data_IF_194523281515
#
_entry.id   IF_194523281515
#
_cell.length_a   1.000
_cell.length_b   1.000
_cell.length_c   1.000
_cell.angle_alpha   90.00
_cell.angle_beta   90.00
_cell.angle_gamma   90.00
#
_symmetry.space_group_name_H-M   'P 1'
#
loop_
_entity.id
_entity.type
_entity.pdbx_description
1 polymer ?
#
# COMPACT_ATOMS: atom_id res chain seq x y z
N UNK A 1 -24.56 47.22 -14.18
CA UNK A 1 -23.78 46.41 -15.06
C UNK A 1 -22.47 45.86 -14.59
N UNK A 2 -22.26 44.23 -15.03
CA UNK A 2 -21.10 43.46 -14.11
C UNK A 2 -19.68 43.86 -14.54
N UNK A 3 -18.98 44.29 -14.54
CA UNK A 3 -17.36 44.72 -14.55
C UNK A 3 -16.31 42.67 -14.52
N UNK A 4 -15.53 42.75 -15.66
CA UNK A 4 -14.74 41.77 -15.32
C UNK A 4 -12.98 42.44 -14.73
N UNK A 5 -12.31 42.81 -13.48
CA UNK A 5 -11.66 43.34 -13.42
C UNK A 5 -10.63 42.69 -13.19
N UNK A 6 -9.01 42.22 -14.74
CA UNK A 6 -7.99 41.58 -13.79
C UNK A 6 -7.06 42.78 -12.98
N UNK A 7 -6.83 42.64 -12.11
CA UNK A 7 -5.99 43.46 -10.96
C UNK A 7 -4.73 42.66 -10.42
N UNK A 8 -3.81 43.28 -10.01
CA UNK A 8 -2.61 42.81 -9.06
C UNK A 8 -2.78 43.42 -7.82
N UNK A 9 -2.06 42.83 -7.02
CA UNK A 9 -2.56 42.90 -5.41
C UNK A 9 -0.93 42.20 -4.48
N UNK A 10 -0.63 42.87 -4.54
CA UNK A 10 0.86 42.86 -4.48
C UNK A 10 1.76 42.05 -5.25
N UNK A 11 1.99 40.63 -5.12
CA UNK A 11 2.96 40.04 -6.11
C UNK A 11 1.42 38.87 -7.41
N UNK A 12 0.63 38.89 -6.83
CA UNK A 12 -0.43 38.20 -7.77
C UNK A 12 -1.33 38.76 -8.44
N UNK A 13 -1.52 38.50 -9.63
CA UNK A 13 -2.73 38.70 -10.92
C UNK A 13 -3.78 37.76 -10.17
N UNK A 14 -5.39 39.00 -10.21
CA UNK A 14 -6.31 38.30 -10.21
C UNK A 14 -7.73 38.74 -10.72
N UNK A 15 -8.48 38.03 -11.20
CA UNK A 15 -9.27 38.34 -11.54
C UNK A 15 -10.59 38.77 -10.88
N UNK A 16 -11.44 39.80 -10.49
CA UNK A 16 -12.76 40.30 -9.84
C UNK A 16 -13.23 40.62 -10.54
N UNK A 17 -15.19 39.99 -10.36
CA UNK A 17 -16.28 39.99 -11.04
C UNK A 17 -17.08 41.64 -10.22
N UNK A 18 -16.75 42.83 -10.50
CA UNK A 18 -17.31 43.81 -9.79
C UNK A 18 -18.96 44.43 -10.40
N UNK A 19 -19.93 44.58 -9.46
CA UNK A 19 -21.19 45.03 -10.05
C UNK A 19 -21.09 46.43 -9.88
N UNK A 20 -21.55 47.58 -10.63
CA UNK A 20 -21.44 49.03 -10.55
C UNK A 20 -22.50 49.38 -12.12
N UNK A 21 -22.53 50.73 -11.89
CA UNK A 21 -23.32 51.01 -12.97
C UNK A 21 -22.80 52.09 -13.83
N UNK A 22 -21.23 52.13 -14.17
CA UNK A 22 -20.35 52.89 -15.18
C UNK A 22 -18.95 52.03 -14.48
N UNK A 23 -18.34 52.14 -15.98
CA UNK A 23 -16.63 51.78 -16.04
C UNK A 23 -16.42 52.18 -14.68
N UNK A 24 -16.16 53.78 -14.57
CA UNK A 24 -15.35 54.51 -13.28
C UNK A 24 -15.82 54.36 -12.18
N UNK A 25 -17.09 53.58 -12.20
CA UNK A 25 -17.82 53.41 -10.50
C UNK A 25 -16.53 51.84 -10.28
N UNK A 26 -16.95 51.39 -11.38
CA UNK A 26 -16.29 50.01 -10.60
C UNK A 26 -14.73 50.04 -10.89
N UNK A 27 -14.08 51.07 -12.06
CA UNK A 27 -12.50 50.84 -11.60
C UNK A 27 -12.61 51.66 -9.93
N UNK A 28 -13.23 52.68 -9.39
CA UNK A 28 -13.15 53.28 -7.76
C UNK A 28 -13.52 52.24 -7.01
N UNK A 29 -14.24 51.34 -6.99
CA UNK A 29 -14.71 50.41 -6.12
C UNK A 29 -13.37 49.29 -6.35
N UNK A 30 -12.68 48.96 -7.26
CA UNK A 30 -11.43 47.90 -7.27
C UNK A 30 -10.02 48.40 -7.10
N UNK A 31 -10.14 50.17 -6.69
CA UNK A 31 -8.75 50.50 -6.63
C UNK A 31 -9.47 51.24 -5.27
N UNK A 32 -10.22 51.45 -4.44
CA UNK A 32 -10.33 51.61 -3.67
C UNK A 32 -10.21 50.32 -2.44
N UNK A 33 -10.00 49.67 -2.83
CA UNK A 33 -9.88 48.06 -2.43
C UNK A 33 -8.36 47.81 -2.30
N UNK A 34 -7.69 48.70 -3.09
CA UNK A 34 -5.70 48.75 -3.04
C UNK A 34 -5.09 47.63 -3.78
N UNK A 35 -6.42 47.28 -5.09
CA UNK A 35 -6.29 46.39 -6.10
C UNK A 35 -5.33 47.99 -7.50
N UNK A 36 -4.25 47.34 -8.31
CA UNK A 36 -4.11 47.79 -9.15
C UNK A 36 -4.60 47.47 -10.39
N UNK A 37 -5.74 48.28 -11.17
CA UNK A 37 -5.99 47.58 -11.63
C UNK A 37 -5.49 47.13 -13.35
N UNK A 38 -5.13 46.36 -14.08
CA UNK A 38 -4.49 45.70 -15.07
C UNK A 38 -6.00 46.24 -16.49
N UNK A 39 -6.26 45.91 -16.10
CA UNK A 39 -7.49 45.61 -16.97
C UNK A 39 -8.93 45.04 -16.87
N UNK A 40 -10.32 46.30 -17.37
CA UNK A 40 -12.13 46.45 -16.82
C UNK A 40 -12.34 45.87 -18.18
N UNK A 41 -13.35 44.96 -18.32
CA UNK A 41 -14.63 44.74 -19.53
C UNK A 41 -15.39 44.53 -18.75
N UNK A 42 -16.98 45.24 -19.39
CA UNK A 42 -17.80 45.11 -19.42
C UNK A 42 -18.42 43.56 -19.75
N UNK A 43 -19.28 42.90 -18.52
CA UNK A 43 -19.53 41.23 -18.77
C UNK A 43 -21.08 41.32 -19.48
N UNK A 44 -20.51 40.99 -21.42
CA UNK A 44 -22.26 40.40 -21.62
C UNK A 44 -21.73 38.86 -20.84
N UNK A 45 -23.56 38.15 -20.86
CA UNK A 45 -23.91 37.06 -19.16
C UNK A 45 -23.71 36.04 -20.04
N UNK A 46 -22.45 36.26 -20.52
CA UNK A 46 -21.68 34.53 -21.27
C UNK A 46 -21.30 33.27 -20.03
N UNK A 47 -22.48 32.13 -20.02
CA UNK A 47 -21.81 31.47 -19.35
C UNK A 47 -20.44 30.47 -19.41
N UNK A 48 -20.31 29.66 -18.50
CA UNK A 48 -19.22 28.61 -18.22
C UNK A 48 -18.00 29.28 -18.03
N UNK A 49 -17.48 29.15 -16.37
CA UNK A 49 -16.77 29.06 -15.82
C UNK A 49 -16.43 28.06 -14.83
N UNK A 50 -15.71 27.08 -14.97
CA UNK A 50 -16.08 25.64 -14.30
C UNK A 50 -14.86 25.71 -13.17
N UNK A 51 -15.98 26.50 -11.90
CA UNK A 51 -15.50 26.30 -10.33
C UNK A 51 -16.79 26.70 -9.43
N UNK A 52 -16.74 26.49 -8.35
CA UNK A 52 -17.99 27.08 -7.74
C UNK A 52 -17.65 28.38 -6.78
N UNK A 53 -18.64 29.03 -6.54
CA UNK A 53 -18.34 30.84 -5.93
C UNK A 53 -18.76 30.45 -4.90
N UNK A 54 -18.20 30.33 -3.46
CA UNK A 54 -18.48 30.71 -2.31
C UNK A 54 -17.98 32.55 -2.05
N UNK A 55 -18.94 32.67 -1.15
CA UNK A 55 -19.23 34.13 -0.50
C UNK A 55 -18.47 34.68 0.99
N UNK A 56 -18.23 35.48 1.40
CA UNK A 56 -17.55 35.81 2.24
C UNK A 56 -17.53 37.10 2.80
N UNK A 57 -17.49 37.27 4.16
CA UNK A 57 -17.77 38.19 4.72
C UNK A 57 -16.61 38.61 5.70
N UNK A 58 -15.66 40.31 5.19
CA UNK A 58 -14.44 40.18 5.56
C UNK A 58 -14.16 41.78 5.64
N UNK A 59 -13.20 41.77 7.10
CA UNK A 59 -12.76 43.00 7.58
C UNK A 59 -11.93 43.92 6.29
N UNK A 60 -12.28 45.05 5.68
CA UNK A 60 -11.00 45.54 4.74
C UNK A 60 -10.63 46.92 5.42
N UNK A 61 -9.94 47.26 6.15
CA UNK A 61 -9.79 48.68 6.94
C UNK A 61 -10.57 49.00 7.91
N UNK A 62 -11.15 47.86 8.52
CA UNK A 62 -12.44 47.80 9.57
C UNK A 62 -13.24 48.02 8.97
N UNK A 63 -14.01 48.11 7.47
CA UNK A 63 -15.12 47.72 7.63
C UNK A 63 -15.24 46.18 6.85
N UNK A 64 -16.75 46.11 7.25
CA UNK A 64 -17.40 44.57 6.45
C UNK A 64 -17.55 45.49 5.03
N UNK A 65 -17.08 43.92 4.44
CA UNK A 65 -17.12 43.92 2.51
C UNK A 65 -17.27 42.79 2.38
N UNK A 66 -19.13 42.07 1.69
CA UNK A 66 -18.73 41.25 1.11
C UNK A 66 -18.50 40.96 -0.02
N UNK A 67 -17.70 39.80 -0.31
CA UNK A 67 -17.44 39.72 -1.84
C UNK A 67 -17.68 37.87 -1.99
N UNK A 68 -16.92 37.67 -3.20
CA UNK A 68 -17.33 36.36 -3.88
C UNK A 68 -16.22 35.56 -4.51
N UNK A 69 -15.61 34.58 -4.30
CA UNK A 69 -14.63 33.88 -4.74
C UNK A 69 -15.00 32.36 -5.32
N UNK A 70 -14.15 32.46 -6.48
CA UNK A 70 -14.02 31.61 -7.09
C UNK A 70 -12.93 29.76 -6.70
N UNK A 71 -13.60 28.90 -6.37
CA UNK A 71 -13.05 27.79 -5.80
C UNK A 71 -13.75 26.36 -6.21
N UNK A 72 -12.74 25.26 -6.15
CA UNK A 72 -13.30 24.38 -6.13
C UNK A 72 -13.78 23.27 -4.88
N UNK A 73 -13.31 24.33 -3.23
CA UNK A 73 -13.58 23.88 -2.23
C UNK A 73 -13.25 25.20 -1.18
N UNK A 74 -14.45 25.29 -0.48
CA UNK A 74 -14.79 26.02 0.81
C UNK A 74 -13.69 26.64 1.71
N UNK A 75 -12.73 25.11 1.48
CA UNK A 75 -11.55 25.09 2.67
C UNK A 75 -10.10 25.99 1.98
N UNK A 76 -10.30 25.69 0.51
CA UNK A 76 -9.42 26.24 -0.44
C UNK A 76 -9.44 27.71 -0.76
N UNK A 77 -10.86 28.27 -0.68
CA UNK A 77 -11.01 29.49 -0.79
C UNK A 77 -11.08 30.37 0.31
N UNK A 78 -11.04 29.92 1.67
CA UNK A 78 -10.41 30.67 2.89
C UNK A 78 -9.26 30.39 3.07
N UNK A 79 -8.50 29.44 2.70
CA UNK A 79 -6.86 29.68 2.83
C UNK A 79 -6.48 31.01 1.85
N UNK A 80 -7.03 30.47 0.49
CA UNK A 80 -6.44 31.57 -0.19
C UNK A 80 -6.82 33.16 0.22
N UNK A 81 -8.08 33.60 0.91
CA UNK A 81 -8.59 34.52 1.53
C UNK A 81 -7.74 35.19 2.63
N UNK A 82 -7.47 33.93 3.34
CA UNK A 82 -6.41 34.68 4.37
C UNK A 82 -4.87 34.96 4.32
N UNK A 83 -3.79 33.78 3.46
CA UNK A 83 -2.93 33.75 2.95
C UNK A 83 -2.43 34.61 2.31
N UNK A 84 -2.61 34.54 0.84
CA UNK A 84 -2.69 34.80 -0.32
C UNK A 84 -3.54 36.36 -0.44
N UNK A 85 -4.34 36.89 -0.11
CA UNK A 85 -5.12 38.24 0.22
C UNK A 85 -5.50 39.23 1.18
N UNK A 86 -4.18 38.47 2.36
CA UNK A 86 -4.45 39.03 3.78
C UNK A 86 -5.95 39.42 4.30
N UNK A 87 -7.04 38.89 3.97
CA UNK A 87 -8.02 39.14 4.48
C UNK A 87 -7.99 38.91 6.14
N UNK A 88 -9.03 39.25 6.45
CA UNK A 88 -9.42 39.01 7.81
C UNK A 88 -10.92 38.65 8.07
N UNK A 89 -11.46 37.26 7.65
CA UNK A 89 -12.47 36.79 7.43
C UNK A 89 -13.34 36.90 8.44
N UNK A 90 -14.79 36.74 8.31
CA UNK A 90 -15.51 37.00 9.77
C UNK A 90 -16.51 35.84 9.15
N UNK A 91 -16.58 35.72 8.00
CA UNK A 91 -17.50 34.55 7.82
C UNK A 91 -17.57 34.08 6.22
N UNK A 92 -16.92 32.58 5.71
CA UNK A 92 -17.34 31.89 4.76
C UNK A 92 -18.42 31.39 4.52
N UNK A 93 -18.76 31.36 3.11
CA UNK A 93 -20.50 30.24 3.32
C UNK A 93 -20.51 30.16 1.74
N UNK A 94 -21.50 29.62 0.81
CA UNK A 94 -21.91 28.73 -0.36
C UNK A 94 -23.34 29.54 -0.61
N UNK A 95 -24.18 30.45 0.08
CA UNK A 95 -25.40 30.85 -0.48
C UNK A 95 -25.05 32.09 -0.31
N UNK A 96 -26.06 32.92 -0.91
CA UNK A 96 -25.92 34.77 -0.31
C UNK A 96 -27.29 34.40 0.22
N UNK A 97 -27.61 35.11 1.24
CA UNK A 97 -28.63 34.84 2.59
C UNK A 97 -29.10 34.37 3.16
N UNK A 98 -27.72 33.41 3.04
CA UNK A 98 -27.69 31.94 4.87
C UNK A 98 -27.40 32.95 5.82
N UNK A 99 -28.19 32.15 6.77
CA UNK A 99 -28.88 32.37 8.56
C UNK A 99 -27.15 32.56 9.10
N UNK A 100 -27.17 33.26 9.76
CA UNK A 100 -26.05 33.50 10.85
C UNK A 100 -25.11 32.61 11.26
N UNK A 101 -26.25 31.53 11.66
CA UNK A 101 -25.38 30.54 12.75
C UNK A 101 -25.52 29.34 11.30
N UNK A 102 -25.67 29.37 10.77
CA UNK A 102 -25.11 28.50 9.33
C UNK A 102 -24.06 28.87 8.95
N UNK A 103 -23.63 29.90 8.43
CA UNK A 103 -22.67 30.74 8.75
C UNK A 103 -21.19 30.53 9.72
N UNK A 104 -21.42 30.87 10.85
CA UNK A 104 -21.09 30.65 12.03
C UNK A 104 -20.40 29.06 11.91
N UNK A 105 -21.42 28.45 11.51
CA UNK A 105 -20.87 26.88 12.07
C UNK A 105 -19.92 26.52 10.64
N UNK A 106 -20.14 26.86 9.38
CA UNK A 106 -19.35 26.11 8.35
C UNK A 106 -17.88 27.56 8.78
N UNK A 107 -17.65 28.53 8.67
CA UNK A 107 -17.12 29.44 9.20
C UNK A 107 -15.92 28.43 10.24
N UNK A 108 -16.81 27.85 11.19
CA UNK A 108 -16.06 27.23 12.19
C UNK A 108 -15.10 26.42 12.13
N UNK A 109 -15.99 25.33 11.03
CA UNK A 109 -15.54 24.12 10.27
C UNK A 109 -14.16 24.46 9.65
N UNK A 110 -14.25 25.40 8.81
CA UNK A 110 -13.22 25.97 7.97
C UNK A 110 -12.03 26.12 8.71
N UNK A 111 -12.25 27.20 9.37
CA UNK A 111 -10.88 27.96 10.64
C UNK A 111 -10.58 26.80 11.40
N UNK A 112 -11.29 26.07 11.97
CA UNK A 112 -10.47 24.88 12.45
C UNK A 112 -10.02 24.01 11.45
N UNK A 113 -10.16 23.95 10.92
CA UNK A 113 -9.38 22.70 8.93
C UNK A 113 -7.89 23.49 8.82
N UNK A 114 -7.68 25.20 8.95
CA UNK A 114 -7.07 26.04 8.52
C UNK A 114 -6.17 26.08 9.56
N UNK A 115 -6.14 26.04 10.93
CA UNK A 115 -5.94 25.95 12.24
C UNK A 115 -4.83 24.46 12.34
N UNK A 116 -5.81 23.01 11.66
CA UNK A 116 -5.32 22.07 11.83
C UNK A 116 -3.80 22.07 10.34
N UNK A 117 -4.57 22.76 9.61
CA UNK A 117 -3.14 23.14 7.93
C UNK A 117 -2.09 23.75 8.80
N UNK A 118 -2.23 24.49 9.49
CA UNK A 118 -1.24 25.71 10.11
C UNK A 118 -0.25 24.70 11.05
N UNK A 119 -0.84 23.66 12.23
CA UNK A 119 -0.64 22.98 12.90
C UNK A 119 0.17 22.12 12.14
N UNK A 120 -0.21 21.00 11.20
CA UNK A 120 0.31 20.08 10.43
C UNK A 120 1.95 20.94 9.92
N UNK A 121 1.79 22.34 9.50
CA UNK A 121 3.13 23.13 8.98
C UNK A 121 4.24 23.30 9.79
N UNK A 122 3.47 23.59 11.14
CA UNK A 122 4.66 23.55 12.67
C UNK A 122 5.17 22.39 12.86
N UNK A 123 4.18 21.34 13.00
CA UNK A 123 4.22 20.00 13.67
C UNK A 123 5.43 19.48 12.24
N UNK A 124 5.47 19.47 11.05
CA UNK A 124 6.30 19.38 10.35
C UNK A 124 7.81 20.01 10.32
N UNK A 125 7.39 21.44 10.56
CA UNK A 125 8.90 21.77 11.12
C UNK A 125 9.55 21.66 12.41
N UNK A 126 8.90 21.17 13.40
CA UNK A 126 9.26 20.41 14.37
C UNK A 126 9.59 19.20 14.28
N UNK A 127 9.17 17.98 13.67
CA UNK A 127 9.16 16.76 12.94
C UNK A 127 10.97 16.99 12.40
N UNK A 128 11.12 18.04 11.70
CA UNK A 128 12.22 18.13 10.73
C UNK A 128 13.00 18.85 11.60
N UNK A 129 13.24 19.31 12.69
CA UNK A 129 14.19 19.90 13.92
C UNK A 129 14.42 18.98 14.83
N UNK A 130 13.62 18.09 15.01
CA UNK A 130 13.97 16.82 15.81
C UNK A 130 15.10 15.81 14.51
N UNK A 131 14.18 15.66 13.87
CA UNK A 131 15.44 15.03 12.91
C UNK A 131 16.57 15.63 12.73
N UNK A 132 17.06 17.02 12.68
CA UNK A 132 17.98 17.44 12.50
C UNK A 132 19.27 17.12 13.50
N UNK A 133 18.19 17.62 14.97
CA UNK A 133 18.94 17.17 16.29
C UNK A 133 19.63 16.10 16.39
N UNK A 134 18.34 14.77 16.03
CA UNK A 134 18.88 13.54 16.26
C UNK A 134 19.88 13.19 14.91
N UNK A 135 19.98 13.68 13.93
CA UNK A 135 20.77 13.71 12.89
C UNK A 135 22.22 13.99 13.70
N UNK A 136 22.24 15.59 13.92
CA UNK A 136 23.12 15.96 14.90
C UNK A 136 24.08 15.18 15.75
N UNK A 137 22.61 14.66 16.79
CA UNK A 137 22.91 13.51 18.05
C UNK A 137 24.03 12.38 17.68
N UNK A 138 23.53 11.48 16.85
CA UNK A 138 23.91 10.47 15.90
C UNK A 138 25.17 11.02 15.37
N UNK A 139 25.03 12.40 14.55
CA UNK A 139 26.48 12.57 13.83
C UNK A 139 27.54 12.60 14.77
N UNK A 140 27.31 12.81 15.90
CA UNK A 140 28.32 13.10 17.18
C UNK A 140 28.86 11.70 17.62
N UNK A 141 27.63 10.70 17.73
CA UNK A 141 27.95 9.56 18.34
C UNK A 141 28.71 8.66 17.25
N UNK A 142 28.75 9.06 15.47
CA UNK A 142 29.16 8.44 14.20
C UNK A 142 30.90 8.73 14.32
N UNK A 143 31.74 9.34 15.00
CA UNK A 143 32.85 9.17 14.87
C UNK A 143 33.73 7.80 15.07
N UNK A 144 33.60 6.74 15.49
CA UNK A 144 33.86 5.46 15.35
C UNK A 144 32.65 4.48 14.58
N UNK A 145 32.99 4.16 13.41
CA UNK A 145 31.70 3.44 12.75
C UNK A 145 32.46 1.54 13.56
N UNK A 146 30.53 1.25 13.77
CA UNK A 146 30.97 -0.07 14.12
C UNK A 146 31.60 -1.11 12.93
N UNK A 147 32.60 -1.68 13.24
CA UNK A 147 33.45 -2.56 12.25
C UNK A 147 32.65 -3.23 11.34
N UNK A 148 30.68 -3.34 11.77
CA UNK A 148 29.74 -4.48 10.99
C UNK A 148 29.60 -3.33 9.50
N UNK A 149 29.81 -2.00 10.11
CA UNK A 149 29.01 -1.09 8.75
C UNK A 149 29.89 -1.38 7.86
N UNK A 150 31.22 -0.92 8.19
CA UNK A 150 32.53 -1.33 7.43
C UNK A 150 32.88 -2.51 6.62
N UNK A 151 32.48 -3.44 7.11
CA UNK A 151 32.47 -4.72 6.77
C UNK A 151 31.21 -4.32 5.48
N UNK A 152 30.18 -3.89 5.63
CA UNK A 152 28.66 -4.16 4.51
C UNK A 152 29.11 -3.27 3.63
N UNK A 153 30.17 -2.15 3.54
CA UNK A 153 30.37 -1.14 2.98
C UNK A 153 31.69 -1.91 1.82
N UNK A 154 32.17 -2.88 2.55
CA UNK A 154 33.45 -3.70 1.14
C UNK A 154 32.54 -4.59 1.09
N UNK A 155 31.58 -4.82 1.46
CA UNK A 155 30.65 -6.26 0.55
C UNK A 155 30.46 -5.48 -0.81
N UNK A 156 29.57 -4.39 -0.65
CA UNK A 156 29.13 -3.73 -1.57
C UNK A 156 29.81 -3.14 -2.55
N UNK A 157 31.24 -2.67 -1.93
CA UNK A 157 31.79 -2.19 -2.70
C UNK A 157 32.49 -3.54 -4.20
N UNK A 158 32.86 -4.45 -3.77
CA UNK A 158 33.21 -5.78 -4.03
C UNK A 158 32.35 -6.09 -5.35
N UNK A 159 30.87 -6.13 -5.14
CA UNK A 159 29.66 -6.44 -5.44
C UNK A 159 29.38 -5.03 -6.85
N UNK A 160 29.68 -4.10 -6.77
CA UNK A 160 30.26 -2.66 -7.71
C UNK A 160 31.19 -3.46 -8.75
N UNK A 161 32.00 -3.93 -8.08
CA UNK A 161 33.28 -4.20 -9.16
C UNK A 161 33.54 -5.40 -10.01
N UNK A 162 32.42 -6.63 -9.02
CA UNK A 162 31.91 -7.86 -9.94
C UNK A 162 31.04 -7.06 -10.89
N UNK A 163 30.23 -6.21 -10.69
CA UNK A 163 29.17 -5.77 -11.42
C UNK A 163 29.62 -4.63 -12.83
N UNK A 164 30.88 -3.99 -12.40
CA UNK A 164 31.26 -3.15 -13.18
C UNK A 164 32.07 -4.60 -14.47
N UNK A 165 32.72 -5.24 -13.87
CA UNK A 165 33.89 -6.21 -14.15
C UNK A 165 33.03 -6.79 -15.57
N UNK A 166 31.35 -7.64 -14.96
CA UNK A 166 30.44 -7.74 -15.74
C UNK A 166 30.06 -7.28 -17.14
N UNK A 167 29.49 -5.96 -16.70
CA UNK A 167 29.02 -4.73 -17.60
C UNK A 167 29.94 -4.84 -19.24
N UNK A 168 31.46 -4.58 -18.49
CA UNK A 168 32.55 -4.21 -19.39
C UNK A 168 32.94 -5.92 -20.00
N UNK A 169 32.95 -7.17 -19.49
CA UNK A 169 32.68 -8.35 -20.24
C UNK A 169 31.58 -8.67 -21.17
N UNK A 170 30.71 -8.22 -21.11
CA UNK A 170 29.45 -7.83 -21.88
C UNK A 170 29.57 -6.77 -23.31
N UNK A 171 29.98 -5.81 -22.61
CA UNK A 171 30.33 -5.03 -23.96
C UNK A 171 31.49 -5.07 -24.75
N UNK A 172 32.59 -6.06 -24.11
CA UNK A 172 33.58 -6.49 -24.85
C UNK A 172 33.05 -7.94 -25.61
N UNK A 173 32.29 -8.84 -24.82
CA UNK A 173 32.37 -10.23 -25.80
C UNK A 173 31.15 -10.03 -26.61
N UNK A 174 30.32 -9.40 -26.37
CA UNK A 174 29.17 -9.33 -27.21
C UNK A 174 28.83 -8.25 -27.78
N UNK A 175 30.03 -7.13 -28.72
CA UNK A 175 30.02 -5.67 -28.92
C UNK A 175 29.12 -5.96 -30.64
N UNK A 176 29.12 -7.04 -31.26
CA UNK A 176 28.76 -6.83 -32.47
C UNK A 176 26.90 -7.51 -32.74
N UNK A 177 27.01 -8.22 -31.45
CA UNK A 177 25.50 -8.69 -30.73
C UNK A 177 24.53 -7.71 -30.14
N UNK A 178 25.09 -6.82 -29.19
CA UNK A 178 24.09 -6.20 -28.72
C UNK A 178 23.99 -4.80 -29.53
N UNK A 179 22.46 -4.71 -29.49
CA UNK A 179 22.19 -3.17 -30.12
C UNK A 179 22.55 -2.15 -29.14
N UNK A 180 22.51 -1.33 -30.15
CA UNK A 180 23.17 0.43 -29.84
C UNK A 180 21.91 0.80 -28.67
N UNK A 181 20.62 0.84 -28.67
CA UNK A 181 20.15 1.28 -27.13
C UNK A 181 20.58 0.70 -26.00
N UNK A 182 20.78 -1.24 -26.04
CA UNK A 182 21.51 -1.97 -24.80
C UNK A 182 23.21 -1.66 -24.65
N UNK A 183 23.70 -0.76 -25.68
CA UNK A 183 25.10 -0.71 -25.30
C UNK A 183 25.06 0.95 -24.97
N UNK A 184 24.00 1.91 -24.87
CA UNK A 184 23.64 2.96 -23.95
C UNK A 184 23.24 2.12 -22.90
N UNK A 185 22.36 1.87 -22.59
CA UNK A 185 21.66 1.15 -21.50
C UNK A 185 23.00 0.68 -20.44
N UNK A 186 23.96 0.03 -20.85
CA UNK A 186 25.14 -0.86 -20.32
C UNK A 186 25.79 0.37 -19.56
N UNK A 187 26.36 1.21 -20.40
CA UNK A 187 27.15 2.52 -20.29
C UNK A 187 26.42 3.50 -19.27
N UNK A 188 25.89 3.90 -19.39
CA UNK A 188 24.42 4.17 -18.45
C UNK A 188 24.44 4.11 -17.04
N UNK A 189 24.78 2.65 -17.13
CA UNK A 189 24.93 1.87 -15.56
C UNK A 189 26.36 1.86 -14.96
N UNK A 190 26.81 1.59 -16.10
CA UNK A 190 28.48 1.82 -15.51
C UNK A 190 28.87 3.35 -14.94
N UNK A 191 28.58 3.90 -15.09
CA UNK A 191 28.96 5.67 -14.95
C UNK A 191 27.98 5.63 -13.75
N UNK A 192 26.94 5.31 -13.37
CA UNK A 192 25.90 5.00 -12.37
C UNK A 192 27.09 3.96 -10.88
N UNK A 193 27.33 3.06 -11.49
CA UNK A 193 27.47 2.37 -10.36
C UNK A 193 29.49 2.77 -10.02
N UNK A 194 29.88 3.43 -11.18
CA UNK A 194 31.03 4.40 -10.92
C UNK A 194 30.99 5.70 -9.81
N UNK A 195 29.86 6.26 -10.19
CA UNK A 195 29.69 7.24 -9.12
C UNK A 195 28.94 7.16 -7.60
N UNK A 196 28.09 5.79 -7.50
CA UNK A 196 28.32 5.39 -6.27
C UNK A 196 29.13 4.87 -5.20
N UNK A 197 30.00 4.28 -6.49
CA UNK A 197 31.32 3.59 -5.55
C UNK A 197 32.39 4.64 -4.48
N UNK A 198 32.77 4.24 -3.11
CA UNK A 198 32.91 5.35 -2.57
C UNK A 198 31.60 6.20 -1.39
N UNK A 199 30.29 6.02 -1.93
CA UNK A 199 29.49 6.73 -1.21
C UNK A 199 29.49 6.02 0.46
N UNK A 200 29.32 6.70 1.21
CA UNK A 200 28.82 5.73 2.50
C UNK A 200 27.68 5.32 2.70
N UNK A 201 26.75 5.69 1.73
CA UNK A 201 25.12 5.42 2.39
C UNK A 201 24.71 4.20 1.49
N UNK A 202 24.62 3.49 2.21
CA UNK A 202 24.20 1.99 1.83
C UNK A 202 23.00 1.66 1.60
N UNK A 203 21.90 2.38 2.03
CA UNK A 203 20.86 1.94 1.70
C UNK A 203 20.66 2.82 -0.27
N UNK A 204 21.32 3.49 -0.39
CA UNK A 204 21.71 4.62 -2.29
C UNK A 204 22.01 3.15 -2.86
N UNK A 205 23.29 2.42 -2.14
CA UNK A 205 24.11 1.68 -3.09
C UNK A 205 22.90 0.48 -3.26
N UNK A 206 22.92 -0.16 -2.30
CA UNK A 206 21.79 -1.35 -2.53
C UNK A 206 20.48 -1.06 -3.67
N UNK A 207 19.75 0.04 -3.30
CA UNK A 207 19.15 0.48 -4.55
C UNK A 207 19.16 0.71 -5.53
N UNK A 208 20.44 1.17 -5.92
CA UNK A 208 21.00 1.37 -7.61
C UNK A 208 21.60 0.00 -7.69
N UNK A 209 22.35 -1.11 -7.11
CA UNK A 209 23.07 -1.97 -7.22
C UNK A 209 21.42 -2.94 -7.78
N UNK A 210 20.37 -2.71 -7.38
CA UNK A 210 19.25 -3.84 -7.28
C UNK A 210 18.63 -3.65 -9.04
N UNK A 211 18.34 -2.44 -9.22
CA UNK A 211 17.90 -1.62 -10.49
C UNK A 211 18.86 -1.88 -11.24
N UNK A 212 20.15 -1.36 -11.60
CA UNK A 212 21.16 -2.06 -11.99
C UNK A 212 21.21 -3.74 -12.70
N UNK A 213 21.62 -4.69 -11.81
CA UNK A 213 21.41 -6.14 -11.85
C UNK A 213 20.25 -6.12 -12.51
N UNK A 214 19.53 -5.78 -11.95
CA UNK A 214 17.58 -6.21 -13.13
C UNK A 214 17.77 -5.64 -14.50
N UNK A 215 18.54 -4.51 -14.50
CA UNK A 215 18.29 -4.08 -16.18
C UNK A 215 19.22 -4.83 -16.62
N UNK A 216 20.54 -5.23 -16.16
CA UNK A 216 21.62 -6.02 -16.89
C UNK A 216 21.22 -7.51 -16.86
N UNK A 217 20.15 -7.92 -16.22
CA UNK A 217 19.46 -9.59 -16.47
C UNK A 217 18.80 -9.11 -17.22
N UNK A 218 17.77 -8.22 -18.16
CA UNK A 218 16.89 -7.90 -18.74
C UNK A 218 17.50 -8.24 -20.17
N UNK A 219 18.78 -7.54 -19.98
CA UNK A 219 19.98 -7.06 -21.38
C UNK A 219 19.99 -8.61 -21.77
N UNK A 220 20.68 -9.32 -20.44
CA UNK A 220 20.87 -10.89 -20.42
C UNK A 220 20.21 -11.37 -21.14
N UNK A 221 19.04 -11.49 -20.78
CA UNK A 221 17.23 -12.50 -21.13
C UNK A 221 17.24 -12.03 -22.59
N UNK A 222 17.65 -11.02 -22.87
CA UNK A 222 16.54 -10.40 -24.27
C UNK A 222 18.03 -11.11 -25.41
N UNK A 223 19.59 -11.07 -25.17
CA UNK A 223 20.55 -12.12 -25.97
C UNK A 223 20.30 -13.70 -25.82
N UNK A 224 19.44 -13.91 -24.84
CA UNK A 224 19.34 -15.51 -25.27
C UNK A 224 18.33 -15.48 -25.24
N UNK A 225 17.52 -14.79 -25.64
CA UNK A 225 16.21 -14.86 -26.91
C UNK A 225 16.34 -15.22 -28.13
N UNK A 226 17.59 -14.37 -28.44
CA UNK A 226 18.00 -14.19 -29.60
C UNK A 226 18.88 -15.99 -30.11
N UNK A 227 19.04 -16.97 -29.79
CA UNK A 227 19.22 -18.14 -29.78
C UNK A 227 21.18 -18.34 -29.58
N UNK A 228 21.63 -17.74 -28.59
CA UNK A 228 22.85 -18.10 -28.56
C UNK A 228 23.19 -19.00 -27.40
N UNK A 229 24.19 -19.62 -27.69
CA UNK A 229 24.15 -20.86 -26.86
C UNK A 229 24.45 -21.08 -25.35
N UNK A 230 24.53 -22.25 -24.84
CA UNK A 230 24.86 -22.85 -23.15
C UNK A 230 25.43 -21.89 -22.73
N UNK A 231 26.59 -21.34 -22.89
CA UNK A 231 27.15 -20.74 -21.88
C UNK A 231 26.76 -19.41 -21.05
N UNK A 232 25.89 -19.00 -21.77
CA UNK A 232 24.94 -17.93 -21.28
C UNK A 232 24.11 -18.29 -20.04
N UNK A 233 23.68 -19.30 -19.73
CA UNK A 233 23.37 -19.74 -18.08
C UNK A 233 24.05 -19.21 -17.03
N UNK A 234 25.31 -19.29 -17.53
CA UNK A 234 26.31 -19.39 -15.95
C UNK A 234 25.95 -17.31 -15.73
N UNK A 235 26.10 -16.63 -16.76
CA UNK A 235 25.99 -15.37 -16.45
C UNK A 235 24.67 -15.14 -15.64
N UNK A 236 23.41 -15.51 -16.65
CA UNK A 236 22.08 -15.00 -15.53
C UNK A 236 22.40 -15.88 -14.20
N UNK A 237 22.86 -17.00 -13.88
CA UNK A 237 22.88 -17.53 -12.45
C UNK A 237 24.14 -16.62 -11.70
N UNK A 238 25.09 -15.81 -12.54
CA UNK A 238 26.10 -14.77 -11.65
C UNK A 238 24.83 -13.62 -11.35
N UNK A 239 24.34 -13.39 -12.15
CA UNK A 239 23.53 -11.59 -11.92
C UNK A 239 22.16 -12.30 -10.82
N UNK A 240 21.61 -13.55 -10.60
CA UNK A 240 20.84 -13.91 -9.97
C UNK A 240 21.68 -13.81 -8.36
N UNK A 241 22.70 -14.72 -8.38
CA UNK A 241 23.87 -14.68 -7.43
C UNK A 241 24.24 -13.14 -6.56
N UNK A 242 24.33 -12.33 -7.58
CA UNK A 242 24.89 -10.89 -6.89
C UNK A 242 23.79 -10.21 -6.42
N UNK A 243 22.51 -10.18 -6.91
CA UNK A 243 21.23 -10.06 -6.69
C UNK A 243 20.65 -10.74 -5.00
N UNK A 244 21.06 -11.68 -4.79
CA UNK A 244 20.94 -12.35 -4.06
C UNK A 244 22.30 -12.06 -2.36
N UNK A 245 23.03 -11.60 -2.73
CA UNK A 245 24.05 -11.05 -2.03
C UNK A 245 23.93 -9.86 -1.66
N UNK A 246 23.49 -8.98 -2.41
CA UNK A 246 22.70 -7.53 -1.80
C UNK A 246 21.48 -7.95 -1.28
N UNK A 247 20.77 -9.20 -1.16
CA UNK A 247 19.83 -9.66 -0.08
C UNK A 247 18.54 -8.75 -0.78
N UNK A 248 18.04 -8.90 -2.38
CA UNK A 248 16.77 -8.72 -2.92
C UNK A 248 16.11 -9.96 -3.54
N UNK A 249 15.01 -9.67 -3.14
CA UNK A 249 13.92 -11.10 -3.10
C UNK A 249 13.92 -10.97 -4.78
N UNK A 250 14.63 -10.38 -5.68
CA UNK A 250 14.19 -10.43 -7.06
C UNK A 250 15.21 -11.33 -7.95
N UNK A 251 14.54 -12.07 -8.70
CA UNK A 251 14.85 -13.17 -9.43
C UNK A 251 14.79 -13.31 -11.33
N UNK A 252 16.02 -12.87 -11.69
CA UNK A 252 15.63 -12.83 -13.38
C UNK A 252 15.49 -14.36 -13.95
N UNK A 253 14.49 -14.71 -14.75
CA UNK A 253 14.31 -16.33 -14.68
C UNK A 253 13.84 -16.04 -16.63
N UNK A 254 14.01 -17.11 -17.49
CA UNK A 254 13.64 -17.41 -18.64
C UNK A 254 11.80 -18.02 -18.10
N UNK A 255 11.05 -17.68 -19.25
CA UNK A 255 9.69 -18.04 -19.26
C UNK A 255 9.32 -19.73 -18.67
N UNK A 256 10.44 -20.37 -19.68
CA UNK A 256 10.74 -21.86 -19.26
C UNK A 256 10.46 -22.49 -17.59
N UNK A 257 11.65 -21.70 -17.14
CA UNK A 257 11.68 -21.93 -15.59
C UNK A 257 10.77 -21.46 -14.38
N UNK A 258 9.45 -20.36 -15.09
CA UNK A 258 8.70 -19.99 -14.44
C UNK A 258 7.55 -20.68 -14.09
N UNK A 259 7.24 -21.47 -15.61
CA UNK A 259 6.54 -22.64 -15.82
C UNK A 259 6.86 -23.82 -14.92
N UNK A 260 8.36 -23.92 -14.69
CA UNK A 260 8.46 -25.23 -13.93
C UNK A 260 8.57 -25.15 -11.94
N UNK A 261 8.67 -23.90 -12.21
CA UNK A 261 8.27 -23.24 -10.56
C UNK A 261 6.69 -23.33 -9.76
N UNK A 262 7.15 -24.31 -8.62
CA UNK A 262 5.82 -24.99 -7.90
C UNK A 262 5.27 -23.85 -7.27
N UNK A 263 5.55 -22.52 -6.93
CA UNK A 263 4.67 -21.28 -6.74
C UNK A 263 4.16 -20.90 -7.31
N UNK A 264 4.38 -20.99 -8.97
CA UNK A 264 4.16 -20.17 -9.73
C UNK A 264 2.96 -21.05 -10.38
N UNK A 265 2.94 -22.65 -10.35
CA UNK A 265 1.47 -23.69 -10.58
C UNK A 265 0.78 -23.35 -9.64
N UNK A 266 0.94 -23.13 -8.27
CA UNK A 266 0.08 -22.85 -7.11
C UNK A 266 -0.52 -21.19 -7.16
N UNK A 267 0.16 -20.44 -7.41
CA UNK A 267 -0.43 -19.29 -7.87
C UNK A 267 -1.21 -18.85 -9.03
N UNK A 268 -1.12 -19.61 -9.89
CA UNK A 268 -1.84 -19.97 -11.23
C UNK A 268 -3.52 -20.73 -10.85
N UNK A 269 -2.80 -21.46 -10.02
CA UNK A 269 -4.42 -22.41 -9.33
C UNK A 269 -5.54 -21.65 -8.47
N UNK A 270 -4.99 -21.00 -7.76
CA UNK A 270 -5.38 -20.23 -7.10
C UNK A 270 -6.34 -18.68 -7.61
N UNK A 271 -5.64 -18.44 -8.72
CA UNK A 271 -5.30 -17.22 -9.70
C UNK A 271 -7.38 -17.57 -10.48
N UNK A 272 -7.25 -18.97 -10.90
CA UNK A 272 -8.35 -19.23 -10.92
C UNK A 272 -9.83 -19.59 -10.31
N UNK A 273 -9.29 -20.05 -9.11
CA UNK A 273 -10.34 -19.71 -7.87
C UNK A 273 -10.91 -18.34 -7.81
N UNK A 274 -10.05 -17.59 -8.21
CA UNK A 274 -10.62 -15.71 -7.52
C UNK A 274 -10.78 -15.33 -8.74
N UNK A 275 -11.07 -15.41 -9.98
CA UNK A 275 -11.15 -14.82 -11.62
C UNK A 275 -12.85 -15.57 -11.78
N UNK A 276 -13.47 -16.12 -11.16
CA UNK A 276 -14.94 -16.27 -11.39
C UNK A 276 -15.69 -15.74 -10.71
N UNK A 277 -15.08 -14.68 -9.48
CA UNK A 277 -15.37 -13.47 -8.61
C UNK A 277 -15.57 -12.53 -9.51
N UNK A 278 -15.34 -12.28 -10.17
CA UNK A 278 -14.41 -10.91 -11.64
C UNK A 278 -15.56 -10.83 -12.13
N UNK A 279 -16.61 -11.32 -12.93
CA UNK A 279 -16.96 -10.50 -13.85
C UNK A 279 -18.36 -9.51 -13.59
N UNK A 280 -18.41 -9.29 -12.61
CA UNK A 280 -19.56 -7.88 -12.67
C UNK A 280 -18.87 -7.04 -11.41
N UNK A 281 -18.17 -6.10 -12.39
CA UNK A 281 -17.39 -4.70 -12.18
C UNK A 281 -17.70 -4.24 -13.08
N UNK A 282 -18.94 -3.32 -13.28
CA UNK A 282 -18.82 -2.09 -13.82
C UNK A 282 -17.77 -1.08 -14.35
N UNK A 283 -17.59 -1.19 -15.61
CA UNK A 283 -16.44 -0.39 -16.07
C UNK A 283 -17.20 0.99 -15.92
N UNK A 284 -16.45 1.74 -14.38
CA UNK A 284 -16.37 3.44 -14.39
C UNK A 284 -15.17 3.82 -14.34
N UNK A 285 -14.36 4.32 -14.77
CA UNK A 285 -13.07 5.04 -14.99
C UNK A 285 -12.82 5.76 -13.32
N UNK A 286 -12.22 4.79 -12.74
CA UNK A 286 -11.30 5.23 -11.59
C UNK A 286 -10.05 5.18 -11.84
N UNK A 287 -10.11 6.54 -12.44
CA UNK A 287 -8.25 7.25 -12.88
C UNK A 287 -8.01 7.14 -10.88
N UNK A 288 -6.64 6.85 -11.15
CA UNK A 288 -5.56 6.33 -9.93
C UNK A 288 -6.02 8.03 -8.94
N UNK A 289 -6.96 7.62 -7.82
CA UNK A 289 -7.42 9.03 -6.97
C UNK A 289 -5.75 9.56 -6.42
N UNK A 290 -5.11 10.64 -6.74
CA UNK A 290 -4.30 10.94 -6.41
C UNK A 290 -4.83 11.44 -4.79
N UNK A 291 -4.45 10.96 -4.45
CA UNK A 291 -4.95 10.78 -2.41
C UNK A 291 -4.71 13.42 -2.46
N UNK A 292 -5.54 13.82 -2.42
CA UNK A 292 -5.57 15.31 -1.51
C UNK A 292 -5.24 15.57 -0.74
N UNK A 293 -3.75 15.94 -0.18
CA UNK A 293 -3.12 15.49 1.24
C UNK A 293 -3.53 17.09 1.62
N UNK A 294 -4.13 17.82 0.91
CA UNK A 294 -4.53 19.28 1.33
C UNK A 294 -6.21 19.57 1.66
N UNK A 295 -7.07 18.34 1.98
CA UNK A 295 -8.06 17.95 2.32
C UNK A 295 -8.40 18.26 3.41
N UNK A 296 -9.48 18.83 4.25
CA UNK A 296 -9.96 18.55 5.37
C UNK A 296 -10.34 17.32 6.05
N UNK A 297 -10.54 16.40 5.19
CA UNK A 297 -11.05 14.98 5.49
C UNK A 297 -9.36 14.15 5.48
N UNK A 298 -8.27 14.36 4.79
CA UNK A 298 -7.20 14.22 5.34
C UNK A 298 -6.83 14.11 6.41
N UNK A 299 -6.60 16.21 6.46
CA UNK A 299 -6.11 16.18 7.62
C UNK A 299 -6.41 15.78 9.16
N UNK A 300 -7.84 15.61 9.23
CA UNK A 300 -8.59 15.69 9.95
C UNK A 300 -7.93 13.94 10.06
N UNK A 301 -8.52 13.13 9.67
CA UNK A 301 -7.88 11.75 10.05
C UNK A 301 -6.35 11.56 10.24
N UNK A 302 -5.43 12.51 9.32
CA UNK A 302 -4.30 12.27 9.97
C UNK A 302 -4.02 12.72 11.43
N UNK A 303 -4.56 14.06 11.80
CA UNK A 303 -4.50 13.77 13.24
C UNK A 303 -5.34 13.02 14.06
N UNK A 304 -6.17 12.90 13.82
CA UNK A 304 -6.89 11.54 14.88
C UNK A 304 -6.17 9.67 14.67
N UNK A 305 -5.01 9.97 13.55
CA UNK A 305 -4.21 8.66 13.98
C UNK A 305 -2.96 8.53 14.69
N UNK A 306 -2.58 10.27 14.36
CA UNK A 306 -1.65 10.96 15.81
C UNK A 306 -1.84 10.60 17.06
N UNK A 307 -3.70 10.55 17.28
CA UNK A 307 -3.94 10.49 18.54
C UNK A 307 -4.06 9.73 19.25
N UNK A 308 -4.26 8.06 18.16
CA UNK A 308 -4.85 6.98 18.53
C UNK A 308 -3.14 6.67 18.39
N UNK A 309 -2.30 6.71 18.04
CA UNK A 309 -1.02 6.53 18.20
C UNK A 309 -0.25 6.39 19.86
N UNK A 310 -0.24 7.99 20.02
CA UNK A 310 0.41 8.51 21.60
C UNK A 310 -0.65 7.77 22.11
N UNK A 311 -2.00 7.52 22.39
CA UNK A 311 -2.95 6.31 23.31
C UNK A 311 -2.52 5.10 23.14
N UNK A 312 -1.76 4.91 22.04
CA UNK A 312 -1.26 3.07 22.03
C UNK A 312 0.43 3.25 22.81
N UNK A 313 0.75 3.90 22.82
CA UNK A 313 2.50 4.40 23.50
C UNK A 313 1.67 4.08 24.93
N UNK A 314 1.01 5.48 25.49
CA UNK A 314 1.03 5.17 26.80
C UNK A 314 0.01 3.95 27.25
N UNK A 315 -0.43 3.43 26.76
CA UNK A 315 -1.25 1.80 27.31
C UNK A 315 0.02 1.38 26.85
N UNK A 316 1.31 1.15 25.98
CA UNK A 316 2.31 0.01 26.26
C UNK A 316 2.97 0.40 27.86
N UNK A 317 2.98 1.93 27.71
CA UNK A 317 3.86 2.63 29.15
C UNK A 317 3.09 1.48 30.32
N UNK A 318 2.05 1.78 30.65
CA UNK A 318 0.94 1.58 31.52
C UNK A 318 0.64 -0.23 31.57
N UNK A 319 0.92 -0.94 30.46
CA UNK A 319 0.97 -2.49 30.40
C UNK A 319 2.27 -2.69 31.22
N UNK A 320 3.58 -2.71 30.77
CA UNK A 320 4.80 -2.30 31.48
C UNK A 320 5.17 -2.15 32.65
N UNK A 321 4.42 -0.99 33.16
CA UNK A 321 4.36 -0.14 34.51
C UNK A 321 3.53 -1.53 35.61
N UNK A 322 2.28 -2.01 34.79
CA UNK A 322 1.72 -2.93 36.14
C UNK A 322 2.19 -4.04 36.02
N UNK A 323 2.99 -4.78 34.60
CA UNK A 323 3.45 -6.39 34.57
C UNK A 323 4.75 -5.59 35.76
N UNK A 324 5.33 -4.91 35.65
CA UNK A 324 6.76 -4.35 36.98
C UNK A 324 6.00 -4.01 38.63
N UNK A 325 4.93 -3.78 38.05
CA UNK A 325 4.38 -3.63 39.59
C UNK A 325 3.60 -4.51 40.30
N UNK A 326 3.73 -5.89 39.41
CA UNK A 326 2.67 -6.95 40.02
C UNK A 326 1.57 -7.52 40.18
N UNK A 327 0.82 -6.15 39.12
CA UNK A 327 -0.42 -5.83 39.11
C UNK A 327 -1.88 -6.35 38.09
N UNK A 328 -1.36 -7.49 38.15
CA UNK A 328 -2.28 -8.22 36.99
C UNK A 328 -3.59 -8.40 36.68
N UNK A 329 -4.29 -7.35 38.14
CA UNK A 329 -5.99 -7.37 37.76
C UNK A 329 -6.32 -6.50 36.50
N UNK A 330 -5.59 -5.22 36.41
CA UNK A 330 -5.93 -4.53 35.03
C UNK A 330 -5.04 -5.08 33.66
N UNK A 331 -4.35 -5.43 34.00
CA UNK A 331 -3.47 -6.52 32.39
C UNK A 331 -4.67 -6.95 31.19
N UNK A 332 -5.67 -7.48 31.74
CA UNK A 332 -6.70 -8.23 30.82
C UNK A 332 -7.24 -7.07 30.23
N UNK A 333 -7.78 -6.11 31.02
CA UNK A 333 -8.15 -4.82 30.19
C UNK A 333 -7.29 -3.72 28.97
N UNK A 334 -6.20 -3.38 29.77
CA UNK A 334 -4.85 -3.05 29.20
C UNK A 334 -4.81 -3.47 27.79
N UNK A 335 -4.89 -4.66 27.86
CA UNK A 335 -4.43 -5.86 26.59
C UNK A 335 -5.52 -5.76 25.74
N UNK A 336 -6.86 -5.81 26.08
CA UNK A 336 -8.12 -5.35 25.30
C UNK A 336 -8.32 -3.72 24.55
N UNK A 337 -7.83 -3.03 25.79
CA UNK A 337 -7.70 -1.64 25.01
C UNK A 337 -6.45 -1.38 23.99
N UNK A 338 -5.17 -2.50 24.18
CA UNK A 338 -4.20 -2.40 23.07
C UNK A 338 -5.04 -2.96 21.69
N UNK A 339 -5.67 -3.93 21.87
CA UNK A 339 -6.43 -4.43 20.98
C UNK A 339 -7.29 -3.46 19.67
N UNK A 340 -7.87 -2.52 20.86
CA UNK A 340 -9.00 -1.81 20.17
C UNK A 340 -8.24 -0.38 19.75
N UNK A 341 -7.05 0.12 20.31
CA UNK A 341 -6.20 0.96 19.45
C UNK A 341 -5.94 0.59 18.61
N UNK A 342 -5.35 -0.34 18.29
CA UNK A 342 -4.51 -0.82 17.08
C UNK A 342 -5.60 -1.23 16.10
N UNK A 343 -6.77 -2.05 15.97
CA UNK A 343 -8.00 -1.53 14.98
C UNK A 343 -8.53 -0.42 14.91
N UNK A 344 -8.53 0.84 15.57
CA UNK A 344 -9.11 1.57 15.39
C UNK A 344 -7.25 2.53 14.47
N UNK A 345 -6.21 2.15 14.18
CA UNK A 345 -5.21 2.69 14.00
C UNK A 345 -5.22 2.69 12.49
N UNK A 346 -5.48 1.05 12.18
CA UNK A 346 -5.76 0.38 11.05
C UNK A 346 -7.08 0.84 10.33
N UNK A 347 -7.99 1.27 10.82
CA UNK A 347 -9.46 1.29 9.98
C UNK A 347 -8.99 3.37 9.46
N UNK A 348 -8.07 4.04 10.40
CA UNK A 348 -8.08 5.20 9.97
C UNK A 348 -6.92 5.56 8.96
N UNK A 349 -5.64 4.31 9.24
CA UNK A 349 -4.68 4.42 7.63
C UNK A 349 -5.27 3.63 6.57
N UNK A 350 -6.16 2.76 6.53
CA UNK A 350 -7.13 2.63 5.17
C UNK A 350 -7.80 3.77 4.77
N UNK A 351 -8.32 4.22 5.89
CA UNK A 351 -9.40 5.93 5.34
C UNK A 351 -8.15 6.69 4.41
N UNK A 352 -7.22 6.91 5.37
CA UNK A 352 -5.99 7.66 4.73
C UNK A 352 -5.45 7.50 3.23
N UNK A 353 -5.22 5.85 2.98
CA UNK A 353 -4.94 5.50 1.81
C UNK A 353 -5.99 5.27 1.12
N UNK A 354 -7.21 5.25 1.45
CA UNK A 354 -8.15 5.22 0.66
C UNK A 354 -8.31 3.48 0.28
N UNK A 355 -7.73 2.15 1.26
CA UNK A 355 -8.11 1.20 1.02
C UNK A 355 -9.22 0.83 1.20
N UNK A 356 -10.10 -0.16 0.84
CA UNK A 356 -11.12 -0.89 0.93
C UNK A 356 -11.08 -1.84 2.21
N UNK A 357 -11.09 -1.99 3.32
CA UNK A 357 -10.35 -3.13 4.16
C UNK A 357 -11.91 -3.49 4.74
N UNK A 358 -12.04 -4.73 5.21
CA UNK A 358 -13.12 -5.29 5.60
C UNK A 358 -13.00 -5.60 7.01
N UNK A 359 -14.43 -4.88 8.12
CA UNK A 359 -14.26 -4.86 9.53
C UNK A 359 -13.53 -6.30 10.26
N UNK A 360 -14.26 -7.28 9.20
CA UNK A 360 -14.54 -8.77 9.83
C UNK A 360 -13.08 -9.13 9.80
N UNK A 361 -11.59 -8.44 8.61
CA UNK A 361 -10.07 -9.11 8.74
C UNK A 361 -9.67 -8.54 9.57
N UNK A 362 -10.30 -7.30 10.28
CA UNK A 362 -9.58 -5.97 11.21
C UNK A 362 -9.81 -6.39 12.99
N UNK A 363 -10.96 -7.29 12.71
CA UNK A 363 -11.52 -7.67 14.14
C UNK A 363 -10.92 -9.01 14.76
N UNK A 364 -11.28 -9.62 13.41
CA UNK A 364 -11.29 -11.42 13.65
C UNK A 364 -9.57 -12.06 13.12
N UNK A 365 -8.70 -10.86 12.48
CA UNK A 365 -7.71 -11.17 11.70
C UNK A 365 -7.24 -12.60 10.54
N UNK A 366 -6.47 -13.03 10.69
CA UNK A 366 -5.95 -14.41 9.79
C UNK A 366 -6.67 -15.90 10.97
N UNK A 367 -7.38 -15.77 12.07
CA UNK A 367 -8.40 -16.62 12.64
C UNK A 367 -9.33 -16.95 12.32
N UNK A 368 -9.87 -15.81 11.47
CA UNK A 368 -11.23 -16.45 10.98
C UNK A 368 -10.74 -16.80 9.81
N UNK A 369 -10.46 -16.74 8.70
CA UNK A 369 -9.77 -17.40 7.76
C UNK A 369 -9.18 -18.79 8.02
N UNK A 370 -8.18 -18.72 9.02
CA UNK A 370 -7.88 -20.24 9.62
C UNK A 370 -8.85 -20.80 10.19
N UNK A 371 -10.28 -20.53 10.64
CA UNK A 371 -11.52 -21.49 11.32
C UNK A 371 -12.05 -21.85 10.08
N UNK A 372 -12.39 -21.17 9.18
CA UNK A 372 -13.63 -21.17 7.86
C UNK A 372 -12.51 -22.44 6.91
N UNK A 373 -11.43 -22.56 7.26
CA UNK A 373 -10.64 -23.39 6.27
C UNK A 373 -10.62 -24.48 6.92
N UNK A 374 -10.74 -24.90 8.46
CA UNK A 374 -10.77 -25.88 9.18
C UNK A 374 -12.53 -26.56 9.17
N UNK A 375 -13.59 -25.51 9.33
CA UNK A 375 -14.58 -25.68 8.91
C UNK A 375 -14.71 -26.53 7.65
N UNK A 376 -14.23 -25.89 6.74
CA UNK A 376 -14.25 -26.44 5.00
C UNK A 376 -13.74 -27.85 4.93
N UNK A 377 -12.78 -27.98 6.06
CA UNK A 377 -12.08 -29.81 6.00
C UNK A 377 -12.90 -30.76 6.80
N UNK A 378 -13.52 -30.19 7.58
CA UNK A 378 -14.55 -30.96 8.26
C UNK A 378 -15.83 -31.45 7.59
N UNK A 379 -16.15 -30.28 6.67
CA UNK A 379 -17.44 -30.87 5.80
C UNK A 379 -17.15 -31.51 4.49
N UNK A 380 -15.76 -31.49 4.34
CA UNK A 380 -15.32 -32.35 2.86
C UNK A 380 -15.07 -33.50 3.94
N UNK A 381 -14.40 -33.71 4.93
CA UNK A 381 -14.66 -35.05 5.48
C UNK A 381 -15.59 -36.07 5.68
N UNK A 382 -16.72 -35.36 6.00
CA UNK A 382 -17.52 -35.37 6.01
C UNK A 382 -18.71 -36.19 4.74
N UNK A 383 -18.68 -35.47 3.63
CA UNK A 383 -19.07 -35.84 2.89
C UNK A 383 -18.25 -37.24 1.69
N UNK A 384 -16.90 -37.38 2.10
CA UNK A 384 -16.49 -38.25 2.11
C UNK A 384 -16.12 -39.93 2.41
N UNK A 385 -16.94 -39.12 3.93
CA UNK A 385 -17.20 -40.36 4.85
C UNK A 385 -18.74 -40.83 4.30
N UNK A 386 -19.67 -40.33 3.83
CA UNK A 386 -20.80 -40.61 3.16
C UNK A 386 -20.14 -41.26 2.19
N UNK A 387 -19.50 -41.31 1.10
CA UNK A 387 -19.07 -41.86 -0.05
C UNK A 387 -18.52 -42.85 0.21
N UNK A 388 -17.88 -42.94 0.90
CA UNK A 388 -17.57 -44.46 1.48
C UNK A 388 -18.33 -45.43 2.07
N UNK A 389 -19.03 -44.91 3.03
CA UNK A 389 -20.21 -45.37 3.68
C UNK A 389 -21.04 -46.36 2.28
N UNK A 390 -21.49 -45.63 1.56
CA UNK A 390 -22.05 -45.73 -0.11
C UNK A 390 -21.35 -46.84 -0.36
N UNK A 391 -19.82 -46.78 -0.54
CA UNK A 391 -18.93 -47.76 -1.73
C UNK A 391 -18.90 -49.14 -0.68
N UNK A 392 -18.90 -48.73 0.57
CA UNK A 392 -18.85 -50.37 1.50
C UNK A 392 -20.11 -51.13 0.94
N UNK A 393 -21.11 -50.29 1.06
CA UNK A 393 -22.84 -50.79 0.93
C UNK A 393 -22.90 -51.48 -0.25
N UNK A 394 -22.56 -50.61 -1.50
CA UNK A 394 -22.38 -51.15 -2.71
C UNK A 394 -21.51 -52.53 -2.86
N UNK A 395 -20.25 -52.22 -2.39
CA UNK A 395 -19.12 -53.79 -2.10
C UNK A 395 -19.75 -54.39 -1.65
N UNK A 396 -20.90 -54.46 -0.15
CA UNK A 396 -21.40 -55.86 0.50
C UNK A 396 -22.61 -56.43 -0.21
N UNK A 397 -23.42 -55.24 -1.13
CA UNK A 397 -24.15 -56.17 -2.06
C UNK A 397 -23.66 -56.93 -3.58
N UNK A 398 -22.21 -56.73 -4.02
CA UNK A 398 -21.86 -56.99 -4.95
C UNK A 398 -20.70 -58.40 -4.56
N UNK A 399 -20.58 -58.22 -3.21
CA UNK A 399 -20.20 -59.51 -2.57
C UNK A 399 -20.69 -60.70 -2.61
N UNK A 400 -22.36 -60.04 -2.05
CA UNK A 400 -23.04 -60.93 -1.60
C UNK A 400 -23.65 -61.57 -3.03
N UNK A 401 -24.02 -61.21 -4.00
CA UNK A 401 -24.26 -61.62 -5.30
C UNK A 401 -23.39 -62.46 -6.28
N UNK A 402 -21.91 -61.85 -5.86
CA UNK A 402 -21.17 -63.12 -6.32
C UNK A 402 -21.03 -64.36 -5.34
N UNK A 403 -21.33 -64.63 -4.19
CA UNK A 403 -21.51 -65.73 -3.27
C UNK A 403 -22.64 -66.64 -3.79
N UNK A 404 -23.26 -65.72 -4.38
CA UNK A 404 -24.82 -66.45 -4.74
C UNK A 404 -24.70 -66.73 -6.06
N UNK A 405 -23.24 -66.62 -6.97
CA UNK A 405 -23.16 -66.98 -8.08
C UNK A 405 -23.99 -66.50 -9.45
N UNK A 406 -24.64 -65.03 -9.02
CA UNK A 406 -25.26 -64.46 -10.28
C UNK A 406 -24.31 -63.75 -10.73
N UNK A 407 -22.92 -63.13 -10.25
CA UNK A 407 -22.03 -62.71 -11.18
C UNK A 407 -20.67 -63.11 -10.73
N UNK A 408 -19.39 -62.95 -11.39
CA UNK A 408 -18.38 -63.28 -11.19
C UNK A 408 -16.87 -61.93 -10.86
N UNK A 409 -17.05 -61.89 -9.58
CA UNK A 409 -16.03 -60.84 -9.48
C UNK A 409 -14.72 -61.30 -8.98
N UNK A 410 -13.62 -60.45 -9.86
CA UNK A 410 -11.84 -61.04 -9.48
C UNK A 410 -11.89 -60.03 -8.33
N UNK A 411 -11.94 -59.73 -6.95
CA UNK A 411 -11.56 -58.93 -5.91
C UNK A 411 -9.81 -58.74 -6.32
N UNK A 412 -9.40 -57.00 -6.51
CA UNK A 412 -8.34 -56.80 -6.74
C UNK A 412 -7.12 -56.77 -5.09
N UNK A 413 -6.78 -57.66 -4.68
CA UNK A 413 -5.95 -58.52 -3.24
C UNK A 413 -5.82 -57.38 -2.40
N UNK A 414 -5.22 -55.75 -3.09
CA UNK A 414 -4.76 -54.37 -2.12
C UNK A 414 -5.86 -53.71 -2.07
N UNK A 415 -7.61 -53.64 -2.71
CA UNK A 415 -8.08 -52.68 -2.53
C UNK A 415 -8.96 -52.81 -0.68
N UNK A 416 -8.70 -53.38 0.21
CA UNK A 416 -8.79 -53.75 1.67
C UNK A 416 -8.11 -52.42 1.86
N UNK A 417 -6.44 -52.53 1.29
CA UNK A 417 -5.67 -51.54 2.28
C UNK A 417 -5.33 -50.54 2.24
N UNK A 418 -6.25 -50.20 0.73
CA UNK A 418 -6.41 -48.65 0.33
C UNK A 418 -7.70 -48.39 1.30
N UNK A 419 -8.99 -48.66 1.24
CA UNK A 419 -9.87 -48.91 2.16
C UNK A 419 -9.65 -48.22 3.69
N UNK A 420 -8.55 -49.12 4.03
CA UNK A 420 -8.24 -48.81 5.40
C UNK A 420 -7.17 -47.63 5.89
N UNK A 421 -6.35 -47.29 4.38
CA UNK A 421 -6.10 -46.16 4.83
C UNK A 421 -6.85 -44.93 3.98
N UNK A 422 -7.58 -44.92 3.64
CA UNK A 422 -8.27 -44.42 3.51
C UNK A 422 -9.67 -43.85 4.33
N UNK A 423 -10.43 -44.79 4.72
CA UNK A 423 -10.89 -44.06 5.90
C UNK A 423 -10.03 -44.02 7.16
N UNK A 424 -9.16 -43.81 7.93
CA UNK A 424 -8.39 -43.92 8.67
C UNK A 424 -7.81 -42.43 8.40
N UNK A 425 -7.42 -42.36 6.82
CA UNK A 425 -7.24 -40.11 6.43
C UNK A 425 -8.49 -39.94 7.09
N UNK A 426 -9.70 -40.16 6.32
CA UNK A 426 -10.60 -39.40 6.26
C UNK A 426 -11.17 -39.06 7.66
N UNK A 427 -11.10 -40.35 9.08
CA UNK A 427 -11.20 -40.23 10.13
C UNK A 427 -10.14 -39.30 10.74
N UNK A 428 -8.92 -39.21 10.52
CA UNK A 428 -7.84 -38.11 11.12
C UNK A 428 -8.64 -36.66 10.84
N UNK A 429 -8.70 -36.40 9.53
CA UNK A 429 -9.35 -34.90 9.04
C UNK A 429 -10.48 -34.67 9.78
N UNK A 430 -11.56 -35.15 9.78
CA UNK A 430 -12.63 -35.20 10.96
C UNK A 430 -12.32 -34.28 12.68
N UNK A 431 -10.72 -34.49 12.99
CA UNK A 431 -10.66 -34.21 14.03
C UNK A 431 -10.73 -33.09 14.47
N UNK A 432 -9.94 -32.76 13.27
CA UNK A 432 -9.17 -31.41 13.20
C UNK A 432 -9.73 -29.98 13.06
N UNK A 433 -9.92 -29.65 14.02
CA UNK A 433 -10.87 -28.40 14.81
C UNK A 433 -9.92 -27.22 14.71
N UNK A 434 -8.20 -27.19 14.74
CA UNK A 434 -7.72 -26.28 14.62
C UNK A 434 -6.01 -26.58 14.70
N UNK A 435 -5.25 -25.20 14.48
CA UNK A 435 -3.88 -26.06 14.20
C UNK A 435 -2.80 -26.45 14.87
N UNK A 436 -3.57 -26.64 16.14
CA UNK A 436 -2.58 -27.97 17.18
C UNK A 436 -2.91 -28.99 16.56
N UNK A 437 -4.51 -29.21 16.73
CA UNK A 437 -5.47 -30.41 16.32
C UNK A 437 -5.27 -30.99 15.29
N UNK A 438 -4.98 -30.32 14.11
CA UNK A 438 -4.42 -30.64 12.88
C UNK A 438 -2.67 -31.21 12.92
N UNK A 439 -1.63 -30.55 13.36
CA UNK A 439 -0.40 -31.05 13.73
C UNK A 439 -0.31 -32.21 13.97
N UNK A 440 -1.27 -32.33 15.31
CA UNK A 440 -0.82 -33.63 16.18
C UNK A 440 -1.90 -35.26 14.96
N UNK A 441 -3.13 -34.18 14.40
CA UNK A 441 -3.46 -35.43 13.82
C UNK A 441 -2.71 -35.91 12.19
N UNK A 442 -1.90 -34.84 11.96
CA UNK A 442 -0.49 -35.24 10.19
C UNK A 442 0.39 -36.13 10.98
N UNK A 443 0.76 -35.80 12.36
CA UNK A 443 1.68 -36.81 12.96
C UNK A 443 1.25 -38.65 12.98
N UNK A 444 0.27 -38.40 13.65
CA UNK A 444 -0.77 -39.98 13.89
C UNK A 444 -1.08 -40.31 12.45
N UNK A 445 -1.64 -39.91 11.56
CA UNK A 445 -2.00 -40.41 10.28
C UNK A 445 -0.70 -40.99 9.39
N UNK A 446 1.14 -39.97 9.48
CA UNK A 446 1.94 -40.29 9.37
C UNK A 446 2.31 -41.64 9.91
N UNK A 447 2.25 -41.96 11.45
CA UNK A 447 2.89 -42.93 11.87
C UNK A 447 1.95 -44.24 11.40
N UNK A 448 0.74 -44.21 11.60
CA UNK A 448 -0.70 -44.88 11.19
C UNK A 448 0.01 -45.56 9.60
N UNK A 449 -0.06 -44.69 8.59
CA UNK A 449 0.25 -45.12 7.19
C UNK A 449 1.29 -45.60 7.11
N UNK A 450 2.62 -45.04 7.57
CA UNK A 450 3.76 -45.83 7.76
C UNK A 450 3.68 -47.14 8.22
N UNK A 451 3.11 -47.29 9.21
CA UNK A 451 2.95 -48.68 9.85
C UNK A 451 1.93 -49.62 8.88
N UNK A 452 1.23 -49.34 8.02
CA UNK A 452 0.26 -50.24 7.61
C UNK A 452 0.73 -50.31 5.94
N UNK A 453 2.02 -49.26 5.52
CA UNK A 453 2.87 -49.58 4.12
C UNK A 453 4.03 -50.84 4.73
N UNK A 454 4.65 -50.86 5.94
CA UNK A 454 6.02 -52.24 6.41
C UNK A 454 5.01 -53.03 6.27
N UNK A 455 3.72 -53.07 7.10
CA UNK A 455 3.32 -54.49 7.33
C UNK A 455 1.78 -55.22 6.40
N UNK A 456 1.92 -54.44 5.65
CA UNK A 456 1.36 -55.17 4.23
C UNK A 456 1.72 -54.56 3.07
#
# INVERSE_FOLDING_TARGET
>A
MKYRATCSKGSSKLVLSVTADSIDQAKYIVHSQGYSIIEIHEMEDDGQASGNFFFFDAYVNGVLQTGKIQSNDVFKSYRKLVEDLKYDVKYIYTAPGMNEDQKKKITARVKDGYNLYKESLNEKGEELQEKKTKEEEEENILNEFSPEILKELERYETVIEETLEKIQNLLIKYHDSIGVEQKNTLNQIELELTKIKGTRNISKIKHVLEDSLGTIGSVELFLLKQGMVKEKKQFLSKTNELLKEIGSDTKVQTQEEKESDIGYKLQSLFSKITDNKKEEKDDTNTASATIDTNSFVYLKNKRELSIYKKRLQKNLTDIVKNIFSFKFGNLKRLLLKRKLLRQNIQIIESRINQKHISYTKIVHGVDYYVNMFFEFISTLSFLFSLILVLYIFVYIILASADTLGYIHLEFIEKSLLYITIFTLLNYGFSYIKGWKTGLLVVFLLYLGVSFLVINF
#
